data_IF_458730934566
#
_entry.id   IF_458730934566
#
_cell.length_a   1.000
_cell.length_b   1.000
_cell.length_c   1.000
_cell.angle_alpha   90.00
_cell.angle_beta   90.00
_cell.angle_gamma   90.00
#
_symmetry.space_group_name_H-M   'P 1'
#
loop_
_entity.id
_entity.type
_entity.pdbx_description
1 polymer ?
#
# COMPACT_ATOMS: atom_id res chain seq x y z
N UNK A 1 10.79 -5.46 21.54
CA UNK A 1 10.09 -5.24 21.17
C UNK A 1 9.71 -5.59 19.56
N UNK A 2 8.29 -6.46 19.82
CA UNK A 2 7.63 -7.45 18.69
C UNK A 2 6.70 -6.85 17.98
N UNK A 3 6.67 -5.14 17.63
CA UNK A 3 5.66 -4.33 16.90
C UNK A 3 5.66 -5.02 14.95
N UNK A 4 4.43 -5.02 14.23
CA UNK A 4 4.37 -5.45 13.35
C UNK A 4 5.08 -4.50 12.68
N UNK A 5 5.58 -4.81 11.06
CA UNK A 5 6.41 -3.50 10.14
C UNK A 5 5.42 -2.78 10.25
N UNK A 6 5.95 -1.23 9.71
CA UNK A 6 5.18 -0.08 9.78
C UNK A 6 5.12 0.26 8.19
N UNK A 7 4.36 0.74 7.98
CA UNK A 7 4.16 2.46 6.10
C UNK A 7 3.50 3.22 6.74
N UNK A 8 3.74 4.06 5.84
CA UNK A 8 3.16 5.15 5.65
C UNK A 8 1.81 5.29 5.72
N UNK A 9 0.78 5.62 6.53
CA UNK A 9 -0.62 6.11 6.22
C UNK A 9 -0.93 6.79 4.77
N UNK A 10 -1.80 6.06 3.47
CA UNK A 10 -2.98 6.71 2.67
C UNK A 10 -3.19 8.03 3.43
N UNK A 11 -4.22 7.36 4.60
CA UNK A 11 -5.39 8.46 5.51
C UNK A 11 -4.51 9.91 5.63
N UNK A 12 -3.19 9.51 6.51
CA UNK A 12 -2.54 10.62 6.91
C UNK A 12 -1.85 11.84 6.15
N UNK A 13 -1.61 11.56 4.68
CA UNK A 13 -1.42 12.17 3.33
C UNK A 13 -2.55 12.65 2.96
N UNK A 14 -3.48 12.25 2.88
CA UNK A 14 -5.18 12.76 2.72
C UNK A 14 -5.17 13.82 3.64
N UNK A 15 -5.37 14.02 4.84
CA UNK A 15 -5.64 15.06 6.14
C UNK A 15 -4.50 15.98 5.73
N UNK A 16 -3.14 15.79 4.99
CA UNK A 16 -1.80 16.95 4.89
C UNK A 16 -2.54 17.58 3.59
N UNK A 17 -3.31 17.08 2.45
CA UNK A 17 -3.72 17.66 1.51
C UNK A 17 -5.04 18.26 1.85
N UNK A 18 -5.44 18.01 2.73
CA UNK A 18 -6.49 18.90 2.68
C UNK A 18 -6.66 19.72 4.75
N UNK A 19 -6.01 20.00 4.98
CA UNK A 19 -5.77 20.57 5.76
C UNK A 19 -4.21 21.86 5.50
N UNK A 20 -3.81 21.22 4.17
CA UNK A 20 -2.68 22.10 4.04
C UNK A 20 -1.44 21.92 4.94
N UNK A 21 -1.25 21.84 6.01
CA UNK A 21 -0.24 21.77 7.21
C UNK A 21 0.68 20.77 7.15
N UNK A 22 1.88 21.08 5.96
CA UNK A 22 2.51 20.36 6.31
C UNK A 22 4.22 19.78 7.20
N UNK A 23 3.25 20.69 8.51
CA UNK A 23 4.62 20.69 9.15
C UNK A 23 5.11 19.58 9.70
N UNK A 24 6.38 19.26 10.04
CA UNK A 24 6.41 17.73 10.87
C UNK A 24 6.49 17.86 12.01
N UNK A 25 6.23 19.36 12.87
CA UNK A 25 6.04 19.20 14.53
C UNK A 25 4.97 18.59 14.55
N UNK A 26 3.81 18.82 13.85
CA UNK A 26 2.49 18.46 14.15
C UNK A 26 2.40 16.82 14.51
N UNK A 27 3.03 16.29 13.14
CA UNK A 27 3.20 14.26 13.19
C UNK A 27 4.13 14.20 14.40
N UNK A 28 5.15 15.04 14.63
CA UNK A 28 5.97 14.59 16.31
C UNK A 28 4.56 14.57 17.40
N UNK A 29 3.74 15.99 17.21
CA UNK A 29 2.67 15.79 18.35
C UNK A 29 2.28 14.55 18.81
N UNK A 30 1.65 14.56 17.47
CA UNK A 30 0.33 13.11 17.35
C UNK A 30 1.22 11.90 17.51
N UNK A 31 2.39 11.66 17.28
CA UNK A 31 3.10 10.51 17.24
C UNK A 31 3.33 10.37 18.94
N UNK A 32 3.68 11.39 20.17
CA UNK A 32 3.73 11.45 21.30
C UNK A 32 2.48 11.27 22.09
N UNK A 33 1.21 11.51 21.35
CA UNK A 33 0.09 11.66 21.75
C UNK A 33 -0.16 9.82 21.70
N UNK A 34 0.04 9.40 20.66
CA UNK A 34 -0.61 8.33 20.34
C UNK A 34 0.69 7.26 21.84
N UNK A 35 1.92 7.79 21.72
CA UNK A 35 2.50 6.65 22.80
C UNK A 35 2.39 6.81 23.81
N UNK A 36 1.62 7.94 24.78
CA UNK A 36 0.59 8.13 25.91
C UNK A 36 -0.65 7.46 26.00
N UNK A 37 -1.35 7.60 25.14
CA UNK A 37 -2.48 7.06 24.84
C UNK A 37 -2.54 5.23 25.29
N UNK A 38 -1.24 4.50 24.23
CA UNK A 38 -0.59 3.62 24.39
C UNK A 38 -0.78 2.91 25.86
N UNK A 39 -0.50 3.49 26.75
CA UNK A 39 -0.24 2.96 28.08
C UNK A 39 -1.85 3.24 29.01
N UNK A 40 -2.78 3.56 27.94
CA UNK A 40 -4.39 3.57 29.24
C UNK A 40 -4.40 2.07 28.72
N UNK A 41 -4.68 1.47 30.03
CA UNK A 41 -5.61 0.68 29.48
C UNK A 41 -6.94 0.56 29.20
N UNK A 42 -7.73 1.92 29.53
CA UNK A 42 -8.93 2.03 29.42
C UNK A 42 -9.58 2.02 28.06
N UNK A 43 -8.20 2.66 27.12
CA UNK A 43 -7.90 3.10 25.62
C UNK A 43 -8.39 1.83 24.87
N UNK A 44 -7.00 1.04 25.46
CA UNK A 44 -7.50 -1.06 24.38
C UNK A 44 -8.89 -0.98 24.89
N UNK A 45 -9.55 -0.89 26.30
CA UNK A 45 -10.63 -1.77 26.20
C UNK A 45 -11.82 -1.04 25.07
N UNK A 46 -11.93 0.38 24.83
CA UNK A 46 -12.85 0.73 24.11
C UNK A 46 -12.45 0.20 22.38
N UNK A 47 -11.00 0.44 22.40
CA UNK A 47 -10.64 -0.12 20.96
C UNK A 47 -11.31 -1.73 20.66
N UNK A 48 -11.01 -2.83 21.67
CA UNK A 48 -12.02 -3.84 21.57
C UNK A 48 -13.47 -4.26 21.71
N UNK A 49 -14.42 -2.85 21.89
CA UNK A 49 -15.59 -2.85 22.54
C UNK A 49 -15.82 -2.38 20.86
N UNK A 50 -15.27 -2.30 19.73
CA UNK A 50 -15.73 -1.95 18.61
C UNK A 50 -15.90 -3.23 17.68
N UNK A 51 -17.57 -2.98 17.55
CA UNK A 51 -17.99 -3.88 16.98
C UNK A 51 -17.44 -4.36 15.35
N UNK A 52 -17.40 -5.51 15.16
CA UNK A 52 -16.39 -6.49 13.99
C UNK A 52 -16.65 -5.87 12.57
N UNK A 53 -17.98 -5.60 12.85
CA UNK A 53 -18.74 -5.22 11.74
C UNK A 53 -18.17 -3.74 11.14
N UNK A 54 -17.97 -3.04 11.82
CA UNK A 54 -17.41 -1.47 11.91
C UNK A 54 -15.77 -1.84 11.31
N UNK A 55 -15.00 -2.61 11.96
CA UNK A 55 -13.85 -2.71 11.45
C UNK A 55 -13.26 -3.05 10.35
N UNK A 56 -14.28 -3.72 9.64
CA UNK A 56 -13.98 -4.50 8.22
C UNK A 56 -14.29 -3.14 7.20
N UNK A 57 -15.52 -2.56 8.15
CA UNK A 57 -15.93 -1.34 6.97
C UNK A 57 -14.78 -0.42 6.83
N UNK A 58 -13.97 0.10 7.98
CA UNK A 58 -12.84 0.81 7.75
C UNK A 58 -11.72 -0.14 6.86
N UNK A 59 -11.50 -1.45 7.14
CA UNK A 59 -10.29 -2.04 6.55
C UNK A 59 -10.68 -2.03 5.05
N UNK A 60 -12.35 -2.12 4.48
CA UNK A 60 -12.46 -1.83 3.24
C UNK A 60 -11.91 -0.84 2.88
N UNK A 61 -12.48 0.86 3.03
CA UNK A 61 -12.04 1.84 2.92
C UNK A 61 -10.42 2.03 3.25
N UNK A 62 -9.66 1.61 3.87
CA UNK A 62 -8.05 1.46 3.83
C UNK A 62 -7.29 0.84 2.68
N UNK A 63 -7.95 -0.38 2.22
CA UNK A 63 -7.41 -1.12 1.57
C UNK A 63 -7.95 -0.44 -0.60
N UNK A 64 -9.22 0.39 -0.04
CA UNK A 64 -9.21 0.99 -1.09
C UNK A 64 -8.78 1.79 -1.77
N UNK A 65 -8.34 2.79 -0.50
CA UNK A 65 -7.78 3.88 -0.51
C UNK A 65 -5.95 3.77 -0.69
N UNK A 66 -5.94 2.40 -0.56
CA UNK A 66 -4.20 2.06 -1.14
C UNK A 66 -4.51 1.88 -2.52
N UNK A 67 -5.36 1.41 -3.06
CA UNK A 67 -5.50 0.61 -4.45
C UNK A 67 -5.94 2.12 -5.35
N UNK A 68 -6.74 2.78 -4.71
CA UNK A 68 -6.57 4.54 -5.30
C UNK A 68 -5.34 5.24 -5.47
N UNK A 69 -4.80 5.49 -4.47
CA UNK A 69 -3.18 6.04 -4.62
C UNK A 69 -2.53 5.17 -5.40
N UNK A 70 -2.64 4.37 -5.67
CA UNK A 70 -1.88 3.24 -6.85
C UNK A 70 -2.37 4.18 -7.84
N UNK A 71 -3.16 3.64 -8.43
CA UNK A 71 -3.64 4.39 -9.82
C UNK A 71 -3.54 6.51 -9.47
N UNK A 72 -4.00 6.58 -8.57
CA UNK A 72 -3.48 8.09 -8.64
C UNK A 72 -1.63 8.40 -9.23
N UNK A 73 -1.13 7.53 -8.59
CA UNK A 73 0.02 7.52 -8.76
C UNK A 73 0.55 7.53 -10.27
N UNK A 74 0.10 6.72 -11.21
CA UNK A 74 -0.12 6.36 -12.36
C UNK A 74 -0.39 7.34 -12.81
N UNK A 75 -1.66 7.84 -12.82
CA UNK A 75 -2.37 9.15 -13.77
C UNK A 75 -1.04 10.23 -13.77
N UNK A 76 -0.52 10.27 -12.19
CA UNK A 76 -0.13 11.88 -11.52
C UNK A 76 1.30 11.91 -12.42
N UNK A 77 2.02 10.43 -12.79
CA UNK A 77 3.04 10.76 -13.75
C UNK A 77 2.81 10.17 -15.03
N UNK A 78 1.61 10.47 -15.45
CA UNK A 78 1.27 10.33 -17.12
C UNK A 78 1.69 9.23 -17.59
N UNK A 79 1.62 8.05 -16.82
CA UNK A 79 1.73 7.13 -17.03
C UNK A 79 0.95 6.60 -18.76
N UNK A 80 0.98 6.17 -19.64
CA UNK A 80 0.57 5.89 -20.58
C UNK A 80 0.21 4.21 -20.46
N UNK A 81 -1.07 3.48 -20.28
CA UNK A 81 -1.30 2.39 -20.27
C UNK A 81 -1.81 1.62 -21.33
N UNK A 82 -0.50 1.38 -22.30
CA UNK A 82 -0.65 0.86 -23.60
C UNK A 82 0.36 0.21 -23.71
N UNK A 83 0.55 -1.22 -24.85
CA UNK A 83 1.44 -1.35 -25.14
C UNK A 83 1.71 -2.70 -23.74
N UNK A 84 3.26 -2.06 -23.71
CA UNK A 84 4.17 -2.81 -22.66
C UNK A 84 3.76 -3.09 -20.87
N UNK A 85 3.29 -1.47 -20.91
CA UNK A 85 2.85 -0.85 -19.09
C UNK A 85 1.78 -1.59 -19.32
N UNK A 86 0.52 -1.50 -19.81
CA UNK A 86 -0.35 -3.11 -19.83
C UNK A 86 -0.55 -3.59 -19.55
N UNK A 87 0.69 -4.75 -20.44
CA UNK A 87 0.90 -6.26 -19.89
C UNK A 87 1.52 -6.20 -18.25
N UNK A 88 2.12 -4.97 -17.94
CA UNK A 88 3.10 -5.17 -16.82
C UNK A 88 1.76 -5.28 -15.49
N UNK A 89 1.06 -3.77 -16.04
CA UNK A 89 0.37 -3.65 -15.20
C UNK A 89 -0.83 -4.92 -14.87
N UNK A 90 -1.46 -5.72 -15.75
CA UNK A 90 -1.89 -6.42 -16.24
C UNK A 90 -1.51 -7.79 -15.02
N UNK A 91 -0.23 -8.12 -15.94
CA UNK A 91 0.55 -9.09 -14.49
C UNK A 91 0.46 -9.15 -13.14
N UNK A 92 0.93 -7.80 -13.08
CA UNK A 92 1.04 -7.48 -11.30
C UNK A 92 -0.38 -7.63 -10.66
N UNK A 93 -1.19 -7.42 -11.42
CA UNK A 93 -2.62 -7.01 -10.72
C UNK A 93 -3.14 -8.77 -10.62
N UNK A 94 -2.31 -9.75 -11.51
CA UNK A 94 -3.50 -11.08 -11.32
C UNK A 94 -2.34 -11.89 -10.08
N UNK A 95 -1.18 -11.48 -10.35
CA UNK A 95 -0.41 -12.03 -9.39
C UNK A 95 -0.36 -11.86 -8.26
N UNK A 96 -0.82 -10.32 -7.99
CA UNK A 96 -1.02 -9.78 -6.82
C UNK A 96 -2.32 -10.15 -6.19
N UNK A 97 -3.54 -9.91 -6.95
CA UNK A 97 -4.57 -10.06 -6.21
C UNK A 97 -5.16 -11.74 -6.35
N UNK A 98 -5.01 -12.45 -7.38
CA UNK A 98 -5.10 -13.80 -7.32
C UNK A 98 -4.66 -14.74 -6.77
N UNK A 99 -4.07 -14.49 -5.79
CA UNK A 99 -3.45 -15.30 -4.80
C UNK A 99 -2.04 -16.29 -5.22
N UNK A 100 -1.46 -15.99 -6.22
CA UNK A 100 -0.28 -16.63 -7.03
C UNK A 100 0.85 -16.90 -6.17
N UNK A 101 1.48 -17.64 -5.55
CA UNK A 101 2.69 -18.14 -4.88
C UNK A 101 3.80 -18.74 -5.79
N UNK A 102 5.15 -18.90 -5.77
CA UNK A 102 6.34 -19.06 -6.16
C UNK A 102 7.40 -19.73 -4.85
N UNK A 103 7.48 -20.94 -4.77
CA UNK A 103 8.10 -21.24 -3.80
C UNK A 103 9.65 -21.61 -4.41
N UNK A 104 10.99 -21.33 -3.87
CA UNK A 104 11.98 -21.50 -3.99
C UNK A 104 12.61 -22.28 -3.23
N UNK A 105 12.52 -23.40 -2.93
CA UNK A 105 13.23 -24.14 -1.22
C UNK A 105 12.72 -23.82 -0.45
N UNK A 106 13.27 -22.84 0.93
CA UNK A 106 12.60 -22.24 2.31
C UNK A 106 12.10 -20.44 2.16
N UNK A 107 12.04 -20.40 0.40
CA UNK A 107 11.67 -18.53 0.33
C UNK A 107 10.17 -18.90 -0.55
N UNK A 108 9.24 -18.50 -0.12
CA UNK A 108 8.01 -18.57 -0.62
C UNK A 108 8.00 -17.13 -0.41
N UNK A 109 7.22 -17.25 -2.03
CA UNK A 109 7.37 -15.59 -2.68
C UNK A 109 5.87 -15.55 -2.81
N UNK A 110 4.86 -14.28 -2.40
CA UNK A 110 3.37 -14.35 -2.38
C UNK A 110 2.78 -13.04 -2.41
N UNK A 111 1.72 -12.54 -3.08
CA UNK A 111 0.86 -11.75 -3.05
C UNK A 111 1.75 -10.57 -3.65
N UNK A 112 1.76 -9.27 -2.37
CA UNK A 112 2.21 -8.08 -3.45
C UNK A 112 3.84 -8.06 -3.61
N UNK A 113 4.50 -8.59 -2.47
CA UNK A 113 5.79 -8.94 -3.20
C UNK A 113 6.41 -10.03 -4.49
N UNK A 114 5.59 -10.52 -4.44
CA UNK A 114 5.44 -11.94 -6.13
C UNK A 114 5.17 -10.42 -7.31
N UNK A 115 4.04 -10.15 -6.59
CA UNK A 115 3.17 -8.75 -7.74
C UNK A 115 4.60 -7.46 -8.11
N UNK A 116 5.37 -7.47 -7.85
CA UNK A 116 6.59 -6.20 -7.88
C UNK A 116 7.51 -6.80 -8.45
N UNK A 117 8.15 -8.10 -8.05
CA UNK A 117 9.15 -8.69 -8.80
C UNK A 117 8.94 -8.83 -10.41
N UNK A 118 7.88 -9.60 -10.30
CA UNK A 118 7.51 -9.99 -11.62
C UNK A 118 7.10 -8.39 -12.58
N UNK A 119 6.95 -7.81 -12.07
CA UNK A 119 6.75 -6.05 -12.35
C UNK A 119 8.05 -5.50 -12.95
N UNK A 120 8.87 -5.76 -11.64
CA UNK A 120 10.13 -5.45 -11.88
C UNK A 120 10.91 -5.95 -13.24
N UNK A 121 10.64 -7.34 -13.41
CA UNK A 121 11.19 -8.41 -14.29
C UNK A 121 10.84 -8.16 -15.53
N UNK A 122 9.39 -7.81 -15.42
CA UNK A 122 8.94 -7.40 -16.81
C UNK A 122 9.27 -6.03 -17.82
N UNK A 123 9.42 -4.91 -17.02
CA UNK A 123 9.71 -4.05 -17.14
C UNK A 123 11.61 -4.19 -17.66
N UNK A 124 12.16 -4.91 -17.07
CA UNK A 124 13.58 -4.95 -16.82
C UNK A 124 13.90 -5.10 -18.84
N UNK A 125 12.65 -6.63 -19.02
CA UNK A 125 12.94 -7.56 -20.30
C UNK A 125 12.69 -6.69 -21.40
N UNK A 126 11.22 -5.73 -21.25
CA UNK A 126 11.02 -4.28 -21.99
C UNK A 126 12.24 -3.16 -22.43
N UNK A 127 12.96 -3.27 -21.31
CA UNK A 127 13.71 -2.56 -21.69
C UNK A 127 14.85 -2.74 -22.72
N UNK A 128 15.43 -4.01 -22.10
CA UNK A 128 16.27 -4.81 -22.54
C UNK A 128 15.94 -5.29 -24.11
N UNK A 129 15.17 -5.53 -24.97
CA UNK A 129 14.49 -6.02 -25.99
C UNK A 129 14.16 -4.82 -26.78
N UNK A 130 14.52 -3.43 -26.26
CA UNK A 130 14.05 -2.39 -26.60
C UNK A 130 12.55 -2.40 -27.99
N UNK A 131 11.77 -2.88 -26.93
CA UNK A 131 10.37 -3.40 -27.95
C UNK A 131 9.84 -1.96 -27.64
N UNK A 132 9.20 -1.43 -28.86
CA UNK A 132 8.49 -0.71 -29.43
C UNK A 132 7.52 -0.22 -28.11
N UNK A 133 6.89 0.99 -28.17
CA UNK A 133 6.33 1.44 -27.33
C UNK A 133 4.79 1.61 -27.88
N UNK A 134 4.30 0.22 -28.87
CA UNK A 134 3.03 0.44 -29.66
C UNK A 134 2.40 -0.37 -29.15
#
# INVERSE_FOLDING_TARGET
MGGPANTTYSENTGVLALTKVYNPVVMRIAAVFAIFLSFIPKVGAFIQSIPQSVMGGIEILLFGMIAAIGIKTLVSNNVKVDGKNLVIIAVMLVLGIGGASLGFGPVIFSGIGLAALAGLVLNGVFLATKATEE
#
